data_IF_866885958552
#
_entry.id   IF_866885958552
#
_cell.length_a   1.000
_cell.length_b   1.000
_cell.length_c   1.000
_cell.angle_alpha   90.00
_cell.angle_beta   90.00
_cell.angle_gamma   90.00
#
_symmetry.space_group_name_H-M   'P 1'
#
loop_
_entity.id
_entity.type
_entity.pdbx_description
1 polymer ?
#
# COMPACT_ATOMS: atom_id res chain seq x y z
N UNK A 1 -30.06 -26.24 -5.40
CA UNK A 1 -28.70 -25.89 -5.49
C UNK A 1 -28.07 -25.67 -6.98
N UNK A 2 -28.22 -24.59 -6.86
CA UNK A 2 -27.49 -23.77 -7.74
C UNK A 2 -25.78 -23.81 -7.81
N UNK A 3 -25.02 -24.77 -8.88
CA UNK A 3 -24.22 -25.25 -8.85
C UNK A 3 -22.98 -24.83 -9.72
N UNK A 4 -23.76 -23.42 -10.24
CA UNK A 4 -23.31 -22.36 -11.33
C UNK A 4 -21.76 -21.99 -10.27
N UNK A 5 -20.43 -21.96 -11.08
CA UNK A 5 -19.02 -21.13 -10.58
C UNK A 5 -19.38 -19.62 -10.06
N UNK A 6 -18.93 -19.15 -9.35
CA UNK A 6 -18.83 -17.78 -9.15
C UNK A 6 -18.14 -16.90 -10.31
N UNK A 7 -18.91 -15.47 -10.67
CA UNK A 7 -18.18 -14.81 -11.66
C UNK A 7 -16.69 -14.56 -10.98
N UNK A 8 -16.09 -14.23 -12.08
CA UNK A 8 -14.48 -14.26 -12.03
C UNK A 8 -13.87 -12.93 -10.59
N UNK A 9 -14.31 -11.65 -10.82
CA UNK A 9 -14.89 -11.11 -9.97
C UNK A 9 -15.11 -11.40 -8.19
N UNK A 10 -15.52 -12.29 -8.26
CA UNK A 10 -15.90 -12.91 -6.40
C UNK A 10 -14.66 -13.50 -6.17
N UNK A 11 -14.16 -14.14 -7.06
CA UNK A 11 -12.16 -13.98 -7.15
C UNK A 11 -11.25 -12.59 -7.04
N UNK A 12 -11.67 -11.74 -6.91
CA UNK A 12 -10.94 -10.45 -7.11
C UNK A 12 -10.21 -10.95 -8.70
N UNK A 13 -10.56 -11.40 -9.15
CA UNK A 13 -9.83 -11.55 -10.90
C UNK A 13 -10.45 -10.69 -12.10
N UNK A 14 -9.82 -9.45 -12.76
CA UNK A 14 -10.21 -8.38 -13.39
C UNK A 14 -10.91 -9.21 -14.74
N UNK A 15 -11.62 -8.95 -15.43
CA UNK A 15 -11.69 -9.71 -16.83
C UNK A 15 -10.80 -9.72 -18.06
N UNK A 16 -9.80 -8.08 -17.97
CA UNK A 16 -8.48 -7.81 -18.76
C UNK A 16 -6.83 -7.86 -18.45
N UNK A 17 -7.31 -8.04 -17.00
CA UNK A 17 -5.80 -8.22 -16.21
C UNK A 17 -5.65 -9.43 -15.74
N UNK A 18 -6.98 -10.20 -14.97
CA UNK A 18 -6.62 -11.23 -14.29
C UNK A 18 -6.22 -10.81 -12.77
N UNK A 19 -5.56 -11.24 -11.88
CA UNK A 19 -5.08 -10.81 -10.91
C UNK A 19 -4.55 -9.66 -10.96
N UNK A 20 -4.34 -8.25 -11.45
CA UNK A 20 -4.28 -7.13 -11.73
C UNK A 20 -5.49 -6.57 -11.54
N UNK A 21 -5.81 -5.50 -10.72
CA UNK A 21 -6.98 -4.94 -10.32
C UNK A 21 -7.19 -3.88 -11.83
N UNK A 22 -8.34 -4.06 -12.16
CA UNK A 22 -9.35 -3.60 -13.58
C UNK A 22 -8.24 -2.29 -13.70
N UNK A 23 -8.65 -0.72 -12.51
CA UNK A 23 -8.39 0.40 -12.62
C UNK A 23 -6.93 0.54 -12.39
N UNK A 24 -6.59 2.03 -12.52
CA UNK A 24 -4.91 2.14 -12.18
C UNK A 24 -4.72 2.33 -10.59
N UNK A 25 -3.30 2.07 -10.18
CA UNK A 25 -3.23 2.09 -8.22
C UNK A 25 -2.83 3.27 -8.44
N UNK A 26 -3.19 3.81 -7.27
CA UNK A 26 -3.80 4.85 -6.83
C UNK A 26 -2.37 5.50 -6.48
N UNK A 27 -2.00 6.54 -7.36
CA UNK A 27 -0.57 7.12 -7.08
C UNK A 27 -0.42 7.98 -5.82
N UNK A 28 -1.24 8.13 -5.08
CA UNK A 28 -1.16 8.41 -3.07
C UNK A 28 -2.38 8.34 -2.77
N UNK A 29 -1.73 8.47 -1.45
CA UNK A 29 -3.22 8.19 -0.50
C UNK A 29 -4.25 9.45 -0.29
N UNK A 30 -5.15 9.75 -0.15
CA UNK A 30 -5.85 11.20 -0.69
C UNK A 30 -5.64 12.22 0.56
N UNK A 31 -6.37 11.30 1.92
CA UNK A 31 -6.07 11.92 3.28
C UNK A 31 -5.02 12.26 3.61
N UNK A 32 -4.35 13.43 3.78
CA UNK A 32 -3.27 14.00 4.30
C UNK A 32 -2.77 13.44 5.43
N UNK A 33 -4.01 12.93 6.11
CA UNK A 33 -3.40 12.00 7.62
C UNK A 33 -2.29 10.87 7.92
N UNK A 34 -2.27 10.54 6.27
CA UNK A 34 -1.36 9.81 5.85
C UNK A 34 -0.19 10.04 5.19
N UNK A 35 0.48 11.28 5.08
CA UNK A 35 1.21 12.09 4.43
C UNK A 35 2.68 11.74 4.94
N UNK A 36 3.08 11.03 6.39
CA UNK A 36 4.18 10.60 6.65
C UNK A 36 4.53 9.34 5.86
N UNK A 37 3.43 8.46 5.82
CA UNK A 37 3.88 7.75 4.82
C UNK A 37 4.45 7.99 3.08
N UNK A 38 3.49 8.80 2.89
CA UNK A 38 4.08 9.05 1.55
C UNK A 38 4.87 9.68 1.10
N UNK A 39 5.22 10.71 2.35
CA UNK A 39 6.60 11.52 2.26
C UNK A 39 7.67 11.30 2.39
N UNK A 40 7.74 10.22 2.90
CA UNK A 40 9.06 8.89 3.05
C UNK A 40 9.21 7.95 1.79
N UNK A 41 8.00 8.04 1.43
CA UNK A 41 8.26 6.78 0.08
C UNK A 41 8.30 7.51 -1.06
N UNK A 42 8.05 8.39 -1.22
CA UNK A 42 7.69 9.51 -2.65
C UNK A 42 9.51 9.38 -2.93
N UNK A 43 10.33 9.69 -1.99
CA UNK A 43 12.12 9.82 -2.65
C UNK A 43 12.89 8.69 -2.14
N UNK A 44 12.30 7.52 -2.16
CA UNK A 44 13.00 6.06 -1.16
C UNK A 44 14.30 6.23 -1.64
N UNK A 45 14.66 5.86 -3.03
CA UNK A 45 15.77 5.55 -3.58
C UNK A 45 17.12 6.64 -2.75
N UNK A 46 16.37 8.00 -3.45
CA UNK A 46 17.54 9.06 -2.24
C UNK A 46 17.76 8.97 -0.98
N UNK A 47 16.30 8.63 -0.33
CA UNK A 47 16.78 8.76 1.03
C UNK A 47 17.10 7.44 1.83
N UNK A 48 17.75 6.38 1.04
CA UNK A 48 18.06 5.16 0.87
C UNK A 48 19.74 5.41 1.07
N UNK A 49 20.33 6.76 0.44
CA UNK A 49 21.83 7.15 0.33
C UNK A 49 22.31 7.43 1.71
N UNK A 50 21.62 7.81 2.81
CA UNK A 50 22.02 8.16 3.96
C UNK A 50 20.90 7.59 5.01
N UNK A 51 21.41 5.95 4.70
CA UNK A 51 20.63 4.78 5.89
C UNK A 51 20.39 5.19 7.06
N UNK A 52 21.12 5.84 7.68
CA UNK A 52 20.86 6.39 9.20
C UNK A 52 19.97 7.05 9.62
N UNK A 53 19.81 8.08 8.54
CA UNK A 53 18.88 9.08 8.56
C UNK A 53 17.49 8.75 8.62
N UNK A 54 17.11 7.48 6.84
CA UNK A 54 16.30 6.98 6.82
C UNK A 54 15.61 6.29 7.98
N UNK A 55 16.63 5.34 9.02
CA UNK A 55 16.05 4.81 10.04
C UNK A 55 15.86 5.74 10.87
N UNK A 56 16.09 6.54 11.10
CA UNK A 56 15.47 7.46 12.09
C UNK A 56 14.32 8.64 11.91
N UNK A 57 14.35 8.61 10.61
CA UNK A 57 13.09 9.37 10.01
C UNK A 57 11.90 8.17 10.23
N UNK A 58 12.02 7.15 10.14
CA UNK A 58 11.16 5.68 10.84
C UNK A 58 10.62 5.86 11.55
N UNK A 59 11.69 5.45 12.72
CA UNK A 59 11.77 5.76 13.86
C UNK A 59 10.98 6.63 14.66
N UNK A 60 10.79 7.97 14.08
CA UNK A 60 10.15 8.84 14.48
C UNK A 60 9.15 9.62 14.32
N UNK A 61 8.42 8.55 12.70
CA UNK A 61 7.15 8.53 12.48
C UNK A 61 6.34 8.26 13.76
N UNK A 62 4.81 9.19 13.34
CA UNK A 62 3.61 8.76 14.21
C UNK A 62 3.35 7.33 14.11
N UNK A 63 2.64 6.77 14.69
CA UNK A 63 2.00 5.50 14.71
C UNK A 63 0.94 6.16 14.24
N UNK A 64 0.40 5.77 13.08
CA UNK A 64 -1.08 6.10 12.24
C UNK A 64 -2.29 4.90 12.63
N UNK A 65 -3.18 5.95 12.35
CA UNK A 65 -4.89 4.27 12.62
C UNK A 65 -5.12 3.74 11.24
N UNK A 66 -5.17 2.64 10.56
CA UNK A 66 -5.61 2.45 9.39
C UNK A 66 -6.90 2.83 9.24
N UNK A 67 -7.60 2.90 10.54
CA UNK A 67 -9.41 3.00 10.40
C UNK A 67 -9.85 4.02 9.92
N UNK A 68 -9.13 4.75 8.84
CA UNK A 68 -9.79 6.05 8.44
C UNK A 68 -8.79 5.64 7.19
N UNK A 69 -8.53 4.68 6.26
CA UNK A 69 -8.34 4.06 4.93
C UNK A 69 -9.68 3.85 4.38
N UNK A 70 -10.25 4.67 3.68
CA UNK A 70 -11.67 3.66 2.85
C UNK A 70 -11.38 2.97 2.42
N UNK A 71 -12.08 1.88 2.74
CA UNK A 71 -12.22 0.39 2.14
C UNK A 71 -12.10 -1.49 3.50
N UNK A 72 -12.34 -0.30 4.45
CA UNK A 72 -12.60 -1.43 5.85
C UNK A 72 -13.70 -1.98 6.39
N UNK A 73 -14.79 -1.85 5.58
CA UNK A 73 -16.10 -2.21 5.86
C UNK A 73 -16.54 -3.57 6.16
N UNK A 74 -16.93 -4.40 7.19
CA UNK A 74 -17.26 -5.77 7.09
C UNK A 74 -18.80 -5.66 6.09
N UNK A 75 -18.14 -6.26 4.76
CA UNK A 75 -19.51 -6.41 3.79
C UNK A 75 -19.23 -6.26 2.41
N UNK A 76 -18.22 -5.61 1.91
CA UNK A 76 -17.86 -4.85 0.48
C UNK A 76 -18.13 -5.63 -0.31
N UNK A 77 -19.33 -5.74 -1.23
CA UNK A 77 -19.71 -5.77 -2.21
C UNK A 77 -18.77 -4.62 -2.91
N UNK A 78 -18.20 -5.04 -4.20
CA UNK A 78 -16.80 -4.06 -5.02
C UNK A 78 -17.35 -3.18 -5.67
N UNK A 79 -16.84 -1.95 -5.27
CA UNK A 79 -16.44 -0.78 -5.45
C UNK A 79 -14.73 -0.62 -5.52
N UNK A 80 -14.04 -0.38 -6.95
CA UNK A 80 -12.68 -0.19 -7.37
C UNK A 80 -12.07 0.41 -5.98
N UNK A 81 -12.92 1.48 -5.82
CA UNK A 81 -12.48 3.02 -4.72
C UNK A 81 -11.94 2.62 -3.32
N UNK A 82 -12.75 1.83 -2.86
CA UNK A 82 -12.52 1.49 -1.19
C UNK A 82 -11.30 0.28 -0.77
N UNK A 83 -10.98 -0.48 -2.35
CA UNK A 83 -9.60 -1.57 -2.01
C UNK A 83 -8.64 -0.64 -2.38
N UNK A 84 -8.36 0.46 -2.82
CA UNK A 84 -7.19 1.11 -3.77
C UNK A 84 -6.64 1.43 -2.78
N UNK A 85 -6.92 2.58 -1.87
CA UNK A 85 -6.40 3.07 -0.57
C UNK A 85 -5.62 1.90 -0.04
N UNK A 86 -6.54 0.83 0.57
CA UNK A 86 -5.67 -0.11 1.09
C UNK A 86 -4.59 -0.83 0.44
N UNK A 87 -4.71 -0.64 -0.62
CA UNK A 87 -3.37 -1.54 -1.72
C UNK A 87 -2.57 -0.80 -1.63
N UNK A 88 -2.69 0.64 -1.52
CA UNK A 88 -1.52 1.77 -1.58
C UNK A 88 -0.56 1.75 -0.28
N UNK A 89 -1.33 2.05 0.66
CA UNK A 89 -1.07 1.68 1.84
C UNK A 89 0.02 0.15 2.21
N UNK A 90 -0.78 -0.37 1.61
CA UNK A 90 0.36 -1.84 1.60
C UNK A 90 2.10 -1.41 1.13
N UNK A 91 1.72 -1.36 -0.16
CA UNK A 91 2.94 -0.89 -1.03
C UNK A 91 3.94 -0.19 -0.65
N UNK A 92 3.16 0.91 0.01
CA UNK A 92 4.39 1.87 0.32
C UNK A 92 4.39 1.53 1.74
N UNK A 93 3.98 1.08 2.74
CA UNK A 93 4.13 0.52 4.22
C UNK A 93 5.36 -0.70 3.68
N UNK A 94 5.39 -1.60 2.87
CA UNK A 94 6.14 -2.52 2.86
C UNK A 94 6.92 -1.88 1.82
N UNK A 95 7.05 -0.99 1.21
CA UNK A 95 8.45 -0.60 0.35
C UNK A 95 9.34 0.29 2.01
N UNK A 96 8.70 0.88 2.55
CA UNK A 96 9.54 1.28 3.70
C UNK A 96 10.13 0.50 4.64
N UNK A 97 9.32 -0.57 4.45
CA UNK A 97 9.94 -2.19 5.82
C UNK A 97 10.43 -2.05 4.98
N UNK A 98 10.63 -2.54 3.55
CA UNK A 98 11.99 -3.12 2.72
C UNK A 98 13.62 -2.54 3.25
N UNK A 99 12.78 -1.20 3.01
CA UNK A 99 14.08 0.20 2.97
C UNK A 99 14.83 0.01 4.12
N UNK A 100 14.18 0.11 5.10
CA UNK A 100 14.72 -0.29 6.74
C UNK A 100 15.08 -1.58 7.12
N UNK A 101 15.17 -2.59 6.96
CA UNK A 101 15.57 -3.25 7.29
C UNK A 101 16.68 -4.13 6.47
N UNK A 102 16.49 -3.78 5.51
CA UNK A 102 17.49 -4.17 4.14
C UNK A 102 18.71 -2.78 2.99
N UNK A 103 18.07 -1.79 3.99
CA UNK A 103 18.84 -0.56 3.73
C UNK A 103 20.37 -0.57 3.79
N UNK A 104 21.21 0.11 3.00
CA UNK A 104 22.63 0.50 3.55
C UNK A 104 23.84 -0.61 3.11
N UNK A 105 22.94 -2.08 2.39
CA UNK A 105 23.41 -3.20 1.75
C UNK A 105 24.79 -3.55 2.68
N UNK A 106 25.15 -4.87 3.11
CA UNK A 106 26.67 -5.54 3.59
C UNK A 106 27.38 -4.06 3.10
N UNK A 107 28.58 -3.79 4.06
CA UNK A 107 29.76 -2.81 3.95
C UNK A 107 31.01 -3.66 3.67
N UNK A 108 31.10 -4.29 2.58
CA UNK A 108 32.02 -4.75 2.08
C UNK A 108 33.71 -4.19 3.19
#
# INVERSE_FOLDING_TARGET
MSFLPLPRSAYGLSEWGGFLPPDEPLPRLSDPYFDPWETLAANLPERLTAIDEYRRDVQQMPVLETSSLTGGGEGGVEGSDDIAEVRRAHVVLGMLSMGYVWGGGEKE
#
